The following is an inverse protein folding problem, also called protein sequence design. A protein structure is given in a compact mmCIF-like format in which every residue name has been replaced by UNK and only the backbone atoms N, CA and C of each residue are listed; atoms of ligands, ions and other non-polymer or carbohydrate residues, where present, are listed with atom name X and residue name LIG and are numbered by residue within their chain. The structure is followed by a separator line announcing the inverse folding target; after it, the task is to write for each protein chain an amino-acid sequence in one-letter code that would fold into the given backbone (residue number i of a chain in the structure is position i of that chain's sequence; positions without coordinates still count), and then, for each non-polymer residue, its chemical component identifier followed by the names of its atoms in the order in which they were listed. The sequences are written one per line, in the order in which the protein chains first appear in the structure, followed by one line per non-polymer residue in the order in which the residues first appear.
data_IF_195852822031
#
_entry.id   IF_195852822031
#
_cell.length_a   1.000
_cell.length_b   1.000
_cell.length_c   1.000
_cell.angle_alpha   90.00
_cell.angle_beta   90.00
_cell.angle_gamma   90.00
#
_symmetry.space_group_name_H-M   'P 1'
#
loop_
_entity.id
_entity.type
_entity.pdbx_description
1 polymer ?
#
# COMPACT_ATOMS: atom_id res chain seq x y z
N UNK A 1 23.08 -0.22 18.89
CA UNK A 1 22.22 0.90 18.25
C UNK A 1 20.56 0.75 17.84
N UNK A 2 19.86 1.31 17.56
CA UNK A 2 18.70 1.11 17.25
C UNK A 2 18.24 1.20 15.73
N UNK A 3 17.25 0.52 15.79
CA UNK A 3 16.73 0.77 14.38
C UNK A 3 16.76 1.76 13.33
N UNK A 4 16.51 3.00 14.12
CA UNK A 4 16.02 4.42 14.21
C UNK A 4 17.50 4.72 13.44
N UNK A 5 19.10 4.13 13.48
CA UNK A 5 19.97 4.79 13.25
C UNK A 5 20.03 3.96 11.87
N UNK A 6 19.85 3.04 11.34
CA UNK A 6 19.78 2.49 10.23
C UNK A 6 19.98 3.25 8.94
N UNK A 7 19.62 4.65 8.28
CA UNK A 7 19.82 5.12 7.55
C UNK A 7 20.94 5.55 6.83
N UNK A 8 21.93 4.75 5.13
CA UNK A 8 22.90 5.43 5.33
C UNK A 8 22.16 5.95 3.70
N UNK A 9 22.90 7.07 3.14
CA UNK A 9 22.71 7.80 2.17
C UNK A 9 24.02 8.07 1.74
N UNK A 10 25.12 7.80 2.24
CA UNK A 10 26.82 8.32 1.83
C UNK A 10 27.21 6.99 0.94
N UNK A 11 26.57 5.44 1.39
CA UNK A 11 26.94 4.70 0.72
C UNK A 11 26.15 3.69 -0.38
N UNK A 12 26.47 3.28 -1.39
CA UNK A 12 25.82 2.28 -2.67
C UNK A 12 25.48 1.18 -1.96
N UNK A 13 23.97 0.93 -1.83
CA UNK A 13 23.48 -0.75 -1.78
C UNK A 13 24.56 -1.84 -2.58
N UNK A 14 24.56 -2.88 -1.89
CA UNK A 14 25.46 -4.00 -2.16
C UNK A 14 24.73 -4.75 -3.13
N UNK A 15 23.43 -5.04 -2.70
CA UNK A 15 22.31 -5.38 -3.58
C UNK A 15 21.45 -4.41 -4.00
N UNK A 16 21.40 -4.46 -5.45
CA UNK A 16 20.72 -3.57 -5.82
C UNK A 16 19.47 -4.03 -6.61
N UNK A 17 17.99 -3.71 -6.96
CA UNK A 17 17.01 -4.86 -7.14
C UNK A 17 17.17 -4.85 -8.84
N UNK A 18 18.46 -4.10 -9.54
CA UNK A 18 18.65 -4.65 -10.81
C UNK A 18 19.47 -6.16 -10.97
N UNK A 19 19.77 -6.56 -9.58
CA UNK A 19 21.13 -7.32 -9.78
C UNK A 19 19.70 -8.57 -9.60
N UNK A 20 18.75 -8.81 -9.27
CA UNK A 20 17.66 -9.28 -9.58
C UNK A 20 16.36 -9.85 -10.37
N UNK A 21 16.25 -8.87 -11.15
CA UNK A 21 15.38 -8.29 -11.89
C UNK A 21 15.92 -7.84 -13.33
N UNK A 22 15.78 -7.74 -14.49
CA UNK A 22 15.84 -7.37 -15.71
C UNK A 22 14.61 -6.49 -16.20
N UNK A 23 14.87 -5.13 -16.62
CA UNK A 23 14.22 -4.35 -17.06
C UNK A 23 13.48 -5.24 -18.22
N UNK A 24 11.81 -4.88 -18.02
CA UNK A 24 11.41 -5.21 -19.45
C UNK A 24 11.02 -4.50 -20.20
N UNK A 25 11.15 -4.81 -21.64
CA UNK A 25 11.05 -4.14 -22.30
C UNK A 25 9.12 -4.13 -22.53
N UNK A 26 9.09 -2.77 -22.47
CA UNK A 26 7.46 -2.10 -22.79
C UNK A 26 6.59 -2.39 -21.83
N UNK A 27 7.46 -2.29 -20.46
CA UNK A 27 6.62 -3.04 -19.42
C UNK A 27 5.84 -1.64 -19.07
N UNK A 28 4.07 -2.18 -18.52
CA UNK A 28 3.28 -0.53 -18.37
C UNK A 28 3.93 0.38 -17.48
N UNK A 29 3.69 1.62 -17.34
CA UNK A 29 4.50 2.69 -17.05
C UNK A 29 3.25 2.60 -15.47
N UNK A 30 2.20 2.35 -15.37
CA UNK A 30 1.76 2.03 -14.25
C UNK A 30 1.39 0.55 -13.32
N UNK A 31 2.02 0.24 -12.40
CA UNK A 31 1.41 -1.12 -11.85
C UNK A 31 1.12 -1.20 -10.94
N UNK A 32 0.12 -2.05 -10.45
CA UNK A 32 -0.49 -2.03 -9.51
C UNK A 32 -0.56 -3.16 -8.39
N UNK A 33 -0.03 -2.92 -7.38
CA UNK A 33 -0.09 -4.16 -6.22
C UNK A 33 -1.28 -4.31 -5.12
N UNK A 34 -1.81 -5.61 -5.06
CA UNK A 34 -2.56 -5.93 -4.68
C UNK A 34 -2.82 -7.48 -3.41
N UNK A 35 -3.11 -7.16 -2.50
CA UNK A 35 -3.13 -7.66 -1.30
C UNK A 35 -4.00 -8.90 -1.45
N UNK A 36 -4.92 -8.77 -1.79
CA UNK A 36 -6.32 -9.60 -1.91
C UNK A 36 -6.44 -10.66 -2.77
N UNK A 37 -6.72 -12.24 -2.64
CA UNK A 37 -6.47 -13.23 -4.11
C UNK A 37 -8.07 -12.98 -4.97
N UNK A 38 -8.91 -13.11 -4.21
CA UNK A 38 -9.99 -12.88 -4.60
C UNK A 38 -10.33 -11.94 -5.87
N UNK A 39 -9.67 -10.93 -4.93
CA UNK A 39 -10.29 -9.78 -6.34
C UNK A 39 -8.98 -9.79 -7.30
N UNK A 40 -8.02 -10.25 -7.46
CA UNK A 40 -6.78 -10.50 -8.48
C UNK A 40 -7.32 -11.98 -9.23
N UNK A 41 -8.19 -12.81 -8.62
CA UNK A 41 -8.19 -13.80 -9.39
C UNK A 41 -9.97 -13.43 -10.28
N UNK A 42 -10.54 -12.35 -9.86
CA UNK A 42 -11.78 -11.67 -10.47
C UNK A 42 -11.45 -11.00 -11.75
N UNK A 43 -10.17 -10.27 -11.56
CA UNK A 43 -9.54 -9.81 -12.66
C UNK A 43 -8.31 -10.51 -13.78
N UNK A 44 -8.09 -11.99 -13.16
CA UNK A 44 -7.78 -12.42 -14.48
C UNK A 44 -8.92 -13.42 -14.76
N UNK A 45 -9.95 -13.42 -14.45
CA UNK A 45 -11.64 -14.74 -14.89
C UNK A 45 -11.56 -13.24 -16.86
N UNK A 46 -11.85 -12.18 -15.59
CA UNK A 46 -12.46 -10.87 -16.32
C UNK A 46 -11.84 -10.55 -17.41
N UNK A 47 -10.54 -10.22 -17.50
CA UNK A 47 -9.74 -9.23 -18.53
C UNK A 47 -8.27 -10.31 -19.14
N UNK A 48 -8.47 -12.09 -18.81
CA UNK A 48 -7.88 -12.46 -19.28
C UNK A 48 -6.31 -12.12 -19.77
N UNK A 49 -5.83 -11.55 -18.44
CA UNK A 49 -4.38 -11.15 -18.09
C UNK A 49 -3.40 -12.11 -18.39
N UNK A 50 -2.55 -11.50 -18.96
CA UNK A 50 -0.91 -11.96 -19.24
C UNK A 50 -0.06 -12.05 -18.60
N UNK A 51 0.79 -13.17 -18.07
CA UNK A 51 1.90 -13.01 -17.86
C UNK A 51 3.20 -12.22 -17.93
N UNK A 52 4.02 -11.30 -17.78
CA UNK A 52 4.93 -10.60 -18.39
C UNK A 52 5.89 -10.43 -17.18
N UNK A 53 6.09 -11.62 -16.68
CA UNK A 53 7.08 -10.95 -15.59
C UNK A 53 6.90 -11.88 -13.82
N UNK A 54 8.34 -12.00 -13.22
CA UNK A 54 7.77 -12.22 -12.07
C UNK A 54 8.81 -11.23 -10.82
N UNK A 55 8.01 -11.28 -9.83
CA UNK A 55 8.43 -10.80 -8.40
C UNK A 55 9.66 -11.75 -7.69
N UNK A 56 10.60 -11.62 -7.33
CA UNK A 56 11.87 -12.45 -7.22
C UNK A 56 12.31 -12.31 -5.53
N UNK A 57 11.84 -11.25 -4.72
CA UNK A 57 11.74 -10.89 -3.27
C UNK A 57 11.11 -11.86 -2.57
N UNK A 58 12.30 -12.80 -2.30
CA UNK A 58 11.42 -14.28 -1.67
C UNK A 58 11.00 -14.99 -1.97
N UNK A 59 9.62 -14.69 -2.85
CA UNK A 59 8.54 -15.69 -3.30
C UNK A 59 8.40 -15.21 -5.05
N UNK A 60 8.26 -16.33 -5.46
CA UNK A 60 8.12 -16.37 -7.10
C UNK A 60 6.61 -15.74 -7.50
N UNK A 61 6.76 -14.47 -7.49
CA UNK A 61 5.15 -14.48 -7.78
C UNK A 61 4.84 -13.41 -9.07
N UNK A 62 3.85 -14.33 -10.21
CA UNK A 62 3.41 -13.77 -11.17
C UNK A 62 3.48 -12.08 -11.68
N UNK A 63 3.82 -11.83 -12.27
CA UNK A 63 3.51 -9.88 -12.81
C UNK A 63 2.55 -10.35 -14.12
N UNK A 64 1.23 -9.71 -14.16
CA UNK A 64 0.29 -10.10 -15.39
C UNK A 64 -0.10 -8.58 -16.15
N UNK A 65 -0.01 -8.53 -17.23
CA UNK A 65 -0.57 -7.55 -17.95
C UNK A 65 -2.19 -7.45 -18.04
N UNK A 66 -2.54 -6.51 -17.01
CA UNK A 66 -3.88 -6.11 -16.98
C UNK A 66 -3.96 -5.12 -18.12
N UNK A 67 -5.43 -4.96 -19.28
CA UNK A 67 -5.68 -4.22 -20.31
C UNK A 67 -7.10 -3.84 -19.79
N UNK A 68 -7.30 -2.39 -19.75
CA UNK A 68 -8.10 -1.91 -18.95
C UNK A 68 -8.56 -0.61 -19.63
N UNK A 69 -9.92 -0.01 -19.98
CA UNK A 69 -10.00 1.08 -20.56
C UNK A 69 -9.38 2.04 -21.77
N UNK A 70 -8.22 0.77 -22.63
CA UNK A 70 -7.42 1.40 -23.80
C UNK A 70 -6.10 1.21 -22.84
N UNK A 71 -6.07 1.11 -21.82
CA UNK A 71 -4.52 1.14 -20.91
C UNK A 71 -4.34 -0.15 -20.66
N UNK A 72 -2.81 -0.11 -20.90
CA UNK A 72 -1.84 -1.15 -19.79
C UNK A 72 -1.83 -0.97 -18.70
N UNK A 73 -1.78 -1.94 -17.71
CA UNK A 73 -1.27 -1.96 -16.05
C UNK A 73 -0.36 -3.33 -16.26
N UNK A 74 0.68 -3.30 -15.10
CA UNK A 74 1.23 -4.42 -14.71
C UNK A 74 0.35 -4.37 -13.20
N UNK A 75 0.25 -5.87 -12.89
CA UNK A 75 -0.66 -5.82 -11.96
C UNK A 75 0.00 -7.24 -11.29
N UNK A 76 0.35 -7.23 -9.93
CA UNK A 76 1.03 -8.48 -9.14
C UNK A 76 0.29 -8.50 -8.01
N UNK A 77 0.06 -9.32 -7.29
CA UNK A 77 0.06 -9.75 -5.65
C UNK A 77 1.66 -9.21 -4.95
N UNK A 78 1.57 -9.10 -3.78
CA UNK A 78 2.47 -8.75 -2.98
C UNK A 78 1.83 -9.79 -1.71
N UNK A 79 2.79 -9.52 -0.54
CA UNK A 79 2.95 -9.98 0.58
C UNK A 79 2.55 -8.48 1.42
N UNK A 80 1.76 -9.01 2.65
CA UNK A 80 1.46 -8.62 4.01
C UNK A 80 3.11 -7.71 5.00
N UNK A 81 2.54 -6.85 4.69
CA UNK A 81 4.19 -5.96 5.66
C UNK A 81 5.14 -5.30 5.04
N UNK A 82 5.34 -4.69 5.31
CA UNK A 82 6.18 -3.37 4.86
C UNK A 82 7.81 -3.59 3.59
N UNK A 83 8.53 -4.84 4.22
CA UNK A 83 9.37 -5.33 3.92
C UNK A 83 8.86 -6.28 3.01
N UNK A 84 8.12 -6.53 2.13
CA UNK A 84 7.59 -7.95 1.48
C UNK A 84 7.13 -6.82 0.58
N UNK A 85 6.25 -5.73 0.93
CA UNK A 85 5.70 -4.45 -0.32
C UNK A 85 6.61 -3.78 -0.71
N UNK A 86 8.09 -3.51 0.12
CA UNK A 86 9.13 -2.72 -0.66
C UNK A 86 9.82 -3.25 -1.32
N UNK A 87 10.11 -4.70 -1.03
CA UNK A 87 10.76 -5.48 -2.15
C UNK A 87 10.21 -5.68 -3.62
N UNK A 88 8.74 -5.70 -3.29
CA UNK A 88 8.07 -5.88 -4.61
C UNK A 88 7.81 -4.33 -5.32
N UNK A 89 7.66 -4.07 -4.71
CA UNK A 89 8.02 -2.32 -5.27
C UNK A 89 9.16 -1.59 -6.38
N UNK A 90 10.25 -2.20 -5.51
CA UNK A 90 11.58 -1.69 -6.12
C UNK A 90 11.93 -2.56 -7.18
N UNK A 91 11.43 -3.78 -7.40
CA UNK A 91 11.68 -5.08 -8.67
C UNK A 91 10.63 -4.42 -9.62
N UNK A 92 9.75 -3.96 -9.21
CA UNK A 92 8.78 -3.27 -9.96
C UNK A 92 9.27 -2.24 -10.99
N UNK A 93 9.84 -1.32 -10.12
CA UNK A 93 10.62 -0.11 -10.74
C UNK A 93 11.77 -0.35 -11.22
N UNK A 94 12.73 -1.27 -10.93
CA UNK A 94 13.71 -1.92 -11.54
C UNK A 94 13.27 -2.30 -13.29
N UNK A 95 12.11 -3.03 -13.16
CA UNK A 95 11.47 -3.57 -14.51
C UNK A 95 10.92 -2.83 -15.52
N UNK A 96 11.08 -1.64 -14.72
CA UNK A 96 10.51 -0.22 -15.35
C UNK A 96 9.31 0.33 -15.36
N UNK A 97 8.14 0.29 -14.52
CA UNK A 97 7.27 1.06 -13.40
C UNK A 97 7.23 2.70 -13.20
N UNK A 98 6.99 2.86 -13.41
CA UNK A 98 6.96 4.43 -13.52
C UNK A 98 5.96 5.39 -12.41
N UNK A 99 5.06 4.49 -12.04
CA UNK A 99 4.07 5.26 -10.80
C UNK A 99 3.52 3.26 -10.38
N UNK A 100 2.97 2.99 -8.94
CA UNK A 100 2.75 2.53 -8.51
C UNK A 100 1.28 2.58 -7.70
N UNK A 101 0.98 1.94 -7.99
CA UNK A 101 -0.64 2.15 -7.03
C UNK A 101 -0.60 1.40 -6.37
N UNK A 102 -0.64 1.39 -4.53
CA UNK A 102 -1.21 0.48 -4.20
C UNK A 102 -2.71 0.52 -2.91
N UNK A 103 -3.57 -0.99 -3.39
CA UNK A 103 -4.86 -0.84 -2.23
C UNK A 103 -4.68 -1.80 -1.44
N UNK A 104 -4.88 -1.50 -0.42
CA UNK A 104 -5.45 -2.39 0.84
C UNK A 104 -6.74 -2.50 1.67
N UNK A 105 -6.93 -2.94 2.55
CA UNK A 105 -7.77 -3.11 3.99
C UNK A 105 -7.07 -2.52 5.06
N UNK A 106 -7.42 -1.57 5.78
CA UNK A 106 -7.03 -1.14 7.40
C UNK A 106 -8.30 -1.46 8.44
N UNK A 107 -7.62 -1.83 9.57
CA UNK A 107 -8.53 -1.67 10.41
C UNK A 107 -8.77 -0.03 10.92
N UNK A 108 -9.72 0.18 11.93
CA UNK A 108 -9.83 1.47 11.33
C UNK A 108 -9.82 1.73 13.26
N UNK A 109 -9.28 3.31 13.46
CA UNK A 109 -9.45 3.63 14.84
C UNK A 109 -10.08 4.48 15.41
N UNK A 110 -11.33 4.57 14.23
CA UNK A 110 -12.39 5.53 14.67
C UNK A 110 -13.77 5.06 14.29
N UNK A 111 -14.67 4.81 15.20
CA UNK A 111 -15.75 3.90 14.96
C UNK A 111 -16.93 4.35 13.69
N UNK A 112 -16.75 5.77 13.37
CA UNK A 112 -17.23 6.06 12.66
C UNK A 112 -17.03 5.53 10.66
N UNK A 113 -15.61 5.26 10.72
CA UNK A 113 -15.41 5.07 9.46
C UNK A 113 -15.75 3.63 9.58
N UNK A 114 -17.14 3.40 8.57
CA UNK A 114 -17.37 2.08 8.00
C UNK A 114 -16.68 0.93 7.34
N UNK A 115 -17.11 -0.36 7.30
CA UNK A 115 -16.08 -1.40 6.66
C UNK A 115 -16.96 -0.42 4.95
N UNK A 116 -16.09 -0.52 4.18
CA UNK A 116 -15.99 0.27 2.74
C UNK A 116 -15.57 1.15 2.39
N UNK A 117 -15.76 2.08 3.49
CA UNK A 117 -15.34 3.92 3.20
C UNK A 117 -13.50 3.18 2.81
N UNK A 118 -13.62 4.55 1.85
CA UNK A 118 -12.27 4.77 1.12
C UNK A 118 -11.40 5.72 2.30
N UNK A 119 -10.38 5.37 2.61
CA UNK A 119 -9.22 6.13 3.32
C UNK A 119 -7.99 6.11 2.90
N UNK A 120 -7.60 7.90 2.43
CA UNK A 120 -6.72 8.17 1.56
C UNK A 120 -5.93 8.48 3.01
N UNK A 121 -4.20 8.02 3.35
CA UNK A 121 -3.38 8.47 4.12
C UNK A 121 -2.99 9.76 3.62
N UNK A 122 -2.80 10.63 4.55
CA UNK A 122 -2.13 11.48 4.70
C UNK A 122 -0.76 11.32 5.11
N UNK A 123 0.14 11.18 6.05
CA UNK A 123 1.07 10.72 6.56
C UNK A 123 0.84 9.13 7.05
N UNK A 124 1.91 8.73 7.77
CA UNK A 124 2.02 7.77 8.35
C UNK A 124 2.86 7.47 9.80
N UNK A 125 2.38 6.49 10.81
CA UNK A 125 3.70 6.62 12.14
C UNK A 125 4.59 5.42 11.69
N UNK A 126 5.53 5.17 11.87
CA UNK A 126 6.95 4.30 11.66
C UNK A 126 6.79 3.47 12.47
N UNK A 127 5.58 2.36 12.82
CA UNK A 127 5.77 1.35 14.11
C UNK A 127 6.23 0.14 13.43
N UNK A 128 7.18 0.24 12.07
CA UNK A 128 7.62 -1.04 11.48
C UNK A 128 9.29 -0.61 11.21
N UNK A 129 10.26 -1.72 10.50
CA UNK A 129 11.18 -1.82 10.82
C UNK A 129 11.94 -0.99 9.21
N UNK A 130 11.37 -1.39 7.58
CA UNK A 130 11.99 -0.80 6.55
C UNK A 130 12.10 0.58 6.28
N UNK A 131 11.19 1.50 6.61
CA UNK A 131 11.54 2.60 6.52
C UNK A 131 12.58 3.37 7.08
N UNK A 132 13.37 2.99 8.08
CA UNK A 132 14.60 3.62 9.01
C UNK A 132 15.70 3.32 7.53
N UNK A 133 15.77 2.41 6.77
CA UNK A 133 16.45 2.21 5.98
C UNK A 133 16.33 3.31 4.89
N UNK A 134 15.65 3.78 4.36
CA UNK A 134 15.32 4.45 3.51
C UNK A 134 15.14 5.99 3.61
N UNK A 135 15.12 6.22 5.01
CA UNK A 135 14.92 7.58 4.98
C UNK A 135 15.26 7.91 6.29
N UNK A 136 16.00 9.60 6.79
CA UNK A 136 16.15 9.96 7.94
C UNK A 136 15.50 9.38 8.91
N UNK A 137 15.07 9.26 10.28
CA UNK A 137 14.68 9.50 11.07
C UNK A 137 13.76 10.14 11.32
N UNK A 138 11.92 9.61 11.97
CA UNK A 138 11.43 10.22 11.95
C UNK A 138 9.61 9.56 13.00
N UNK A 139 9.54 10.06 13.07
CA UNK A 139 7.90 9.25 13.76
C UNK A 139 7.22 8.93 12.84
N UNK A 140 6.88 10.40 11.80
CA UNK A 140 5.97 10.01 10.63
C UNK A 140 6.70 10.20 9.38
N UNK A 141 6.28 10.08 8.31
CA UNK A 141 6.13 9.94 7.22
C UNK A 141 5.05 10.33 6.60
N UNK A 142 5.66 11.27 5.51
CA UNK A 142 4.40 12.22 4.69
C UNK A 142 4.02 11.49 3.44
N UNK A 143 2.85 11.49 2.75
CA UNK A 143 2.54 10.98 1.71
C UNK A 143 2.45 11.89 0.60
N UNK A 144 3.28 12.10 0.10
CA UNK A 144 3.32 13.17 -0.82
C UNK A 144 2.57 13.20 -2.03
N UNK A 145 1.77 11.72 -2.11
CA UNK A 145 0.64 11.78 -3.38
C UNK A 145 -0.56 11.54 -2.77
N UNK A 146 -0.79 12.24 -1.35
CA UNK A 146 -2.35 12.23 -0.87
C UNK A 146 -2.53 13.08 -1.68
N UNK A 147 -2.26 14.48 -1.59
CA UNK A 147 -3.13 15.77 -2.54
C UNK A 147 -3.54 15.21 -4.14
N UNK A 148 -2.80 14.82 -4.28
CA UNK A 148 -2.91 14.21 -6.45
C UNK A 148 -4.10 13.17 -5.89
N UNK A 149 -3.67 12.07 -4.97
CA UNK A 149 -5.31 11.04 -5.07
C UNK A 149 -6.56 11.61 -4.51
N UNK A 150 -6.29 12.98 -3.81
CA UNK A 150 -7.56 13.22 -3.04
C UNK A 150 -8.44 13.51 -4.31
N UNK A 151 -7.60 14.61 -5.15
CA UNK A 151 -8.49 15.45 -6.23
C UNK A 151 -9.00 14.42 -7.33
N UNK A 152 -7.82 13.47 -8.09
CA UNK A 152 -8.62 11.96 -8.62
C UNK A 152 -10.03 11.38 -8.08
N UNK A 153 -10.41 11.02 -6.83
CA UNK A 153 -11.28 10.66 -5.54
C UNK A 153 -12.39 11.64 -5.69
N UNK A 154 -11.88 12.99 -6.27
CA UNK A 154 -13.10 14.22 -5.83
C UNK A 154 -13.57 13.95 -7.64
N UNK A 155 -12.81 13.87 -8.64
CA UNK A 155 -12.69 14.34 -9.97
C UNK A 155 -13.53 12.92 -9.96
N UNK A 156 -14.02 12.11 -9.77
CA UNK A 156 -14.78 10.31 -9.78
C UNK A 156 -15.74 10.43 -8.92
N UNK A 157 -15.92 11.35 -8.29
CA UNK A 157 -16.90 11.06 -7.15
C UNK A 157 -17.30 10.65 -6.48
N UNK A 158 -15.93 10.16 -6.11
CA UNK A 158 -16.08 8.85 -5.27
C UNK A 158 -15.80 9.35 -3.82
N UNK A 159 -16.35 9.20 -2.88
CA UNK A 159 -16.21 9.61 -1.23
C UNK A 159 -15.00 9.04 -0.63
N UNK A 160 -14.57 9.97 0.19
CA UNK A 160 -13.07 9.04 0.77
C UNK A 160 -12.98 10.28 2.17
N UNK A 161 -12.39 9.29 2.90
CA UNK A 161 -11.51 10.41 3.84
C UNK A 161 -10.59 10.66 4.59
N UNK A 162 -9.76 11.14 4.46
CA UNK A 162 -8.34 11.70 5.04
C UNK A 162 -7.93 11.62 6.02
N UNK A 163 -6.30 11.21 6.10
CA UNK A 163 -6.00 10.96 7.78
C UNK A 163 -4.69 10.29 8.06
N UNK A 164 -4.25 10.23 9.00
CA UNK A 164 -2.79 9.66 9.56
C UNK A 164 -3.21 8.44 9.48
N UNK A 165 -1.93 7.48 9.26
CA UNK A 165 -2.56 6.01 9.03
C UNK A 165 -1.24 5.84 10.61
N UNK A 166 -1.39 4.50 11.28
CA UNK A 166 -0.45 4.09 11.78
C UNK A 166 0.16 2.79 11.05
N UNK A 167 1.22 2.28 10.51
CA UNK A 167 2.29 1.56 10.41
C UNK A 167 2.62 0.52 10.89
N UNK A 168 2.09 -0.63 10.97
CA UNK A 168 2.88 -1.32 11.94
C UNK A 168 3.15 -2.63 11.48
N UNK A 169 4.71 -3.55 11.92
CA UNK A 169 5.09 -4.77 11.64
C UNK A 169 4.22 -5.58 12.24
N UNK A 170 3.45 -5.46 13.17
CA UNK A 170 2.90 -6.06 14.20
C UNK A 170 1.59 -6.29 14.90
N UNK A 171 0.52 -6.66 13.61
CA UNK A 171 -0.78 -6.89 13.93
C UNK A 171 -1.04 -7.23 15.22
N UNK A 172 -0.58 -8.52 15.69
CA UNK A 172 -1.19 -8.58 16.76
C UNK A 172 -0.86 -8.11 18.05
N UNK A 173 -0.13 -6.82 18.11
CA UNK A 173 0.60 -6.14 18.94
C UNK A 173 -0.21 -5.28 19.01
N UNK A 174 -0.76 -4.93 18.37
CA UNK A 174 -1.72 -3.71 18.39
C UNK A 174 -3.17 -3.77 19.03
N UNK A 175 -2.02 -3.00 20.73
CA UNK A 175 -2.63 -3.26 21.90
C UNK A 175 -3.58 -1.64 22.29
N UNK A 176 -4.49 -1.65 23.49
CA UNK A 176 -5.14 -0.62 23.63
C UNK A 176 -4.47 0.44 23.75
N UNK A 177 -2.98 0.67 24.48
CA UNK A 177 -2.48 1.43 25.13
C UNK A 177 -1.88 2.40 24.18
N UNK A 178 -0.85 1.63 22.60
CA UNK A 178 -0.73 2.08 21.19
C UNK A 178 -1.76 2.75 20.55
N UNK A 179 -3.33 1.96 20.27
CA UNK A 179 -4.23 2.84 19.78
C UNK A 179 -4.73 3.89 20.21
N UNK A 180 -4.70 3.96 21.58
CA UNK A 180 -5.47 5.49 22.18
C UNK A 180 -4.09 6.45 21.87
N UNK A 181 -2.59 6.21 21.44
CA UNK A 181 -1.78 6.93 21.59
C UNK A 181 -2.01 7.62 20.05
N UNK A 182 -2.01 6.37 19.72
CA UNK A 182 -2.03 7.27 17.53
C UNK A 182 -3.44 7.15 17.43
N UNK A 183 -4.48 7.62 18.47
CA UNK A 183 -5.68 8.27 18.17
C UNK A 183 -5.52 9.73 18.70
N UNK A 184 -4.25 9.56 19.66
CA UNK A 184 -4.35 11.29 20.20
C UNK A 184 -3.68 11.76 18.89
N UNK A 185 -2.52 11.30 18.33
CA UNK A 185 -1.30 11.99 17.45
C UNK A 185 -2.06 12.29 16.02
N UNK A 186 -3.72 11.71 16.09
CA UNK A 186 -4.47 11.83 14.53
C UNK A 186 -5.02 10.40 13.96
N UNK A 187 -3.87 9.05 14.02
CA UNK A 187 -4.20 8.46 13.37
C UNK A 187 -5.73 8.00 13.39
N UNK A 188 -6.25 7.83 12.23
CA UNK A 188 -7.62 7.45 11.86
C UNK A 188 -7.92 5.71 11.65
N UNK A 189 -6.56 5.24 11.06
CA UNK A 189 -6.55 3.76 10.67
C UNK A 189 -4.84 2.99 11.08
N UNK A 190 -4.90 2.32 11.18
CA UNK A 190 -3.87 1.34 11.24
C UNK A 190 -4.06 0.28 9.89
N UNK A 191 -2.87 -0.05 9.39
CA UNK A 191 -2.42 -1.13 8.40
C UNK A 191 -0.74 -1.48 8.29
N UNK A 192 -0.20 -1.99 7.61
CA UNK A 192 1.28 -2.79 7.59
C UNK A 192 2.19 -1.79 6.50
N UNK A 193 1.84 -0.89 5.70
CA UNK A 193 2.76 -1.01 4.70
C UNK A 193 2.76 0.35 4.51
N UNK A 194 2.33 1.67 4.59
CA UNK A 194 2.26 2.92 3.82
C UNK A 194 3.53 3.51 4.60
N UNK A 195 4.25 3.39 5.52
CA UNK A 195 5.34 4.19 5.92
C UNK A 195 6.49 3.60 5.12
N UNK A 196 6.37 2.31 4.84
CA UNK A 196 8.10 1.25 4.31
C UNK A 196 7.48 2.10 2.53
N UNK A 197 6.47 1.64 1.71
CA UNK A 197 6.65 2.10 0.70
C UNK A 197 6.19 3.69 0.24
N UNK A 198 6.21 4.36 1.18
CA UNK A 198 6.86 6.04 1.04
C UNK A 198 7.76 6.01 1.11
N UNK A 199 8.69 5.42 2.24
CA UNK A 199 10.10 5.37 2.42
C UNK A 199 11.00 5.12 1.06
N UNK A 200 10.27 4.12 0.21
CA UNK A 200 10.74 3.68 -0.98
C UNK A 200 10.33 4.85 -2.23
N UNK A 201 9.27 5.68 -2.37
CA UNK A 201 9.02 5.96 -2.87
C UNK A 201 9.51 7.60 -3.09
N UNK A 202 9.77 8.04 -1.88
CA UNK A 202 10.65 8.97 -1.75
C UNK A 202 12.18 9.02 -2.10
N UNK A 203 12.91 7.78 -1.35
CA UNK A 203 14.12 7.70 -1.69
C UNK A 203 14.42 6.91 -3.56
N UNK A 204 13.34 6.54 -4.04
CA UNK A 204 13.55 6.23 -5.80
C UNK A 204 13.33 7.44 -6.31
N UNK A 205 12.55 7.97 -5.76
CA UNK A 205 11.81 9.51 -6.51
C UNK A 205 10.36 8.85 -7.66
N UNK A 206 10.14 7.91 -7.32
CA UNK A 206 9.14 7.47 -7.95
C UNK A 206 7.38 7.17 -7.14
N UNK A 207 6.73 7.84 -7.93
CA UNK A 207 5.58 8.59 -7.02
C UNK A 207 4.78 6.78 -6.56
N UNK A 208 4.26 6.85 -5.93
CA UNK A 208 3.57 5.79 -5.52
C UNK A 208 2.11 5.76 -4.97
N UNK A 209 1.17 5.48 -4.85
CA UNK A 209 -0.67 6.09 -4.58
C UNK A 209 -0.80 4.67 -3.46
N UNK A 210 -1.16 5.51 -2.52
CA UNK A 210 -1.87 4.28 -1.78
C UNK A 210 -3.27 5.34 -1.34
N UNK A 211 -4.67 3.96 -1.37
CA UNK A 211 -5.64 3.86 -0.65
C UNK A 211 -6.12 2.95 0.23
N UNK A 212 -6.90 2.73 1.11
CA UNK A 212 -7.37 1.75 1.73
C UNK A 212 -8.67 1.84 1.91
N UNK A 213 -9.15 1.06 2.54
CA UNK A 213 -10.87 0.61 2.87
C UNK A 213 -11.19 0.38 4.54
N UNK A 214 -11.72 0.42 4.91
CA UNK A 214 -12.33 0.53 6.09
C UNK A 214 -12.63 -1.34 6.29
N UNK A 215 -12.11 -2.54 6.84
CA UNK A 215 -12.29 -3.41 7.00
C UNK A 215 -12.95 -4.01 8.76
N UNK A 216 -12.13 -3.75 9.05
CA UNK A 216 -12.77 -3.94 10.55
C UNK A 216 -12.47 -2.41 11.42
N UNK A 217 -12.73 -3.02 13.31
CA UNK A 217 -12.59 -1.73 14.07
C UNK A 217 -11.74 -2.17 15.29
N UNK A 218 -10.54 -1.23 15.32
CA UNK A 218 -10.00 -1.37 16.72
C UNK A 218 -10.78 -0.29 17.67
N UNK A 219 -11.28 0.56 17.52
CA UNK A 219 -11.94 1.44 18.07
C UNK A 219 -13.36 1.54 19.18
N UNK A 220 -12.60 0.01 20.19
CA UNK A 220 -13.51 -0.39 21.08
C UNK A 220 -12.92 -1.07 22.40
N UNK A 221 -13.15 -1.79 23.19
CA UNK A 221 -12.91 -2.94 24.60
C UNK A 221 -11.83 -3.86 23.61
N UNK A 222 -13.07 -4.31 22.46
CA UNK A 222 -12.57 -5.66 21.90
C UNK A 222 -12.85 -5.50 20.30
N UNK A 223 -11.58 -6.13 19.45
CA UNK A 223 -11.79 -6.35 18.28
C UNK A 223 -13.22 -6.61 17.44
N UNK A 224 -13.92 -6.05 16.75
CA UNK A 224 -14.95 -6.11 15.82
C UNK A 224 -14.74 -6.53 14.68
N UNK A 225 -14.99 -7.02 13.45
CA UNK A 225 -14.53 -7.68 12.62
C UNK A 225 -15.77 -6.86 11.38
N UNK A 226 -16.39 -6.64 12.22
CA UNK A 226 -17.90 -5.55 11.11
C UNK A 226 -18.03 -6.48 10.26
N UNK A 227 -19.34 -6.33 9.62
CA UNK A 227 -20.00 -7.00 8.33
C UNK A 227 -20.33 -6.00 7.71
N UNK A 228 -19.99 -6.44 6.19
CA UNK A 228 -20.19 -5.30 5.23
C UNK A 228 -21.87 -5.90 4.32
N UNK A 229 -22.79 -5.00 4.05
CA UNK A 229 -23.71 -5.90 2.98
C UNK A 229 -23.63 -6.12 1.70
N UNK A 230 -23.99 -7.36 1.12
CA UNK A 230 -23.72 -7.37 -0.73
C UNK A 230 -23.63 -6.16 -1.65
N UNK A 231 -24.04 -5.43 -1.05
CA UNK A 231 -24.65 -3.94 -2.01
C UNK A 231 -23.05 -2.80 -1.76
N UNK A 232 -23.29 -2.87 -0.64
CA UNK A 232 -21.56 -1.80 -0.40
C UNK A 232 -20.41 -2.40 -0.75
N UNK A 233 -20.49 -4.00 -0.84
CA UNK A 233 -19.11 -4.69 -1.41
C UNK A 233 -19.10 -4.66 -2.70
N UNK A 234 -20.00 -5.02 -3.75
CA UNK A 234 -20.26 -4.66 -4.92
C UNK A 234 -19.64 -3.32 -5.22
N UNK A 235 -20.23 -2.18 -4.99
CA UNK A 235 -20.12 -1.02 -4.60
C UNK A 235 -18.19 -0.84 -5.15
N UNK A 236 -17.93 -1.35 -3.85
CA UNK A 236 -16.43 -0.57 -3.56
C UNK A 236 -15.38 -1.40 -4.60
N UNK A 237 -15.89 -2.78 -5.06
CA UNK A 237 -14.94 -3.52 -5.95
C UNK A 237 -14.91 -3.04 -7.25
N UNK A 238 -16.34 -2.03 -7.29
CA UNK A 238 -16.70 -1.48 -8.78
C UNK A 238 -15.68 -0.42 -8.78
N UNK A 239 -15.55 0.77 -7.78
CA UNK A 239 -14.86 1.92 -7.72
C UNK A 239 -13.76 1.59 -7.66
N UNK A 240 -13.05 0.58 -7.55
CA UNK A 240 -11.67 -0.26 -7.53
C UNK A 240 -11.17 -0.09 -9.00
N UNK A 241 -11.57 -0.06 -9.70
CA UNK A 241 -11.63 -0.23 -11.28
C UNK A 241 -11.66 1.03 -12.20
N UNK A 242 -12.40 1.93 -11.14
CA UNK A 242 -12.57 3.35 -12.01
C UNK A 242 -11.22 4.08 -11.89
#
# INVERSE_FOLDING_TARGET
MSIINAFDNETKEILHPTNMVNKIEHFPEVAILVFKEKFFNYLQEEYGMKIIGYINAGLSIPIYKLKFNNKEFAITRTTIGGAGTAGTAEELIAMGAKKILIYGTCGTLNKEILKGHFVIPTAAYRDEGTSYHYIEPSDYIEVKTASKLCTIFDELNIPFIKGKTWTTDALYRETIGNMKKRKEEGCIVVEMECASIMAVSQFRNIPIYQFLFGDDTLDGPEWDKRKIDASSKELMERNILE
#
